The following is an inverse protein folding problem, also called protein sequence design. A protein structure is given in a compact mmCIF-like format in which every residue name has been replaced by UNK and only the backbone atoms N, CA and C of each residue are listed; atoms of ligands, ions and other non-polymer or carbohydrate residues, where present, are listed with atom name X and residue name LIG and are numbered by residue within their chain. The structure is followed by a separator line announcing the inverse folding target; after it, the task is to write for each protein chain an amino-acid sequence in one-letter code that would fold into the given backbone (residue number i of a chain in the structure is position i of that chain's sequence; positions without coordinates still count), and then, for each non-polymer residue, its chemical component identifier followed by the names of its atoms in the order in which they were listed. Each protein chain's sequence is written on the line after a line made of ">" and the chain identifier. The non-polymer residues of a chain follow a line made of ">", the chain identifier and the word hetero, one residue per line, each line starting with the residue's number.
data_IF_919447249552
#
_entry.id   IF_919447249552
#
_cell.length_a   1.000
_cell.length_b   1.000
_cell.length_c   1.000
_cell.angle_alpha   90.00
_cell.angle_beta   90.00
_cell.angle_gamma   90.00
#
_symmetry.space_group_name_H-M   'P 1'
#
loop_
_entity.id
_entity.type
_entity.pdbx_description
1 polymer ?
#
# COMPACT_ATOMS: atom_id res chain seq x y z
N UNK A 1 3.92 -19.11 -9.51
CA UNK A 1 5.06 -19.11 -7.83
C UNK A 1 4.17 -18.23 -6.60
N UNK A 2 2.39 -18.31 -6.52
CA UNK A 2 1.74 -17.82 -5.45
C UNK A 2 0.46 -18.53 -5.25
N UNK A 3 0.50 -19.35 -5.09
CA UNK A 3 -0.81 -20.60 -5.13
C UNK A 3 -0.40 -21.18 -3.45
N UNK A 4 0.80 -20.94 -2.79
CA UNK A 4 0.75 -21.34 -1.92
C UNK A 4 1.26 -20.50 -0.08
N UNK A 5 1.29 -19.76 -0.27
CA UNK A 5 1.36 -18.82 0.68
C UNK A 5 0.12 -17.57 1.32
N UNK A 6 -0.80 -19.22 1.84
CA UNK A 6 -2.16 -18.85 2.76
C UNK A 6 -2.04 -18.59 4.20
N UNK A 7 -0.83 -17.99 4.49
CA UNK A 7 -0.53 -17.92 6.08
C UNK A 7 -0.25 -16.12 5.59
N UNK A 8 -0.87 -15.45 5.90
CA UNK A 8 -1.01 -13.89 6.21
C UNK A 8 0.82 -13.89 6.70
N UNK A 9 1.76 -12.77 5.58
CA UNK A 9 3.05 -12.54 5.96
C UNK A 9 2.55 -11.79 8.00
N UNK A 10 4.09 -11.94 8.55
CA UNK A 10 3.70 -11.07 9.37
C UNK A 10 4.35 -9.37 8.96
N UNK A 11 3.95 -8.92 9.79
CA UNK A 11 4.36 -7.14 9.15
C UNK A 11 5.94 -6.99 8.76
N UNK A 12 7.18 -7.73 9.78
CA UNK A 12 8.45 -8.18 9.45
C UNK A 12 8.58 -8.95 7.46
N UNK A 13 8.09 -10.44 8.12
CA UNK A 13 8.23 -10.74 6.37
C UNK A 13 7.65 -9.99 5.55
N UNK A 14 6.45 -9.20 5.51
CA UNK A 14 6.43 -8.27 4.10
C UNK A 14 7.49 -7.07 3.93
N UNK A 15 7.71 -6.50 4.98
CA UNK A 15 9.24 -5.75 4.96
C UNK A 15 10.12 -6.26 4.36
N UNK A 16 10.58 -7.11 4.61
CA UNK A 16 11.58 -8.52 4.36
C UNK A 16 11.44 -8.64 2.77
N UNK A 17 10.38 -9.21 1.86
CA UNK A 17 10.19 -9.26 0.83
C UNK A 17 9.97 -8.30 0.03
N UNK A 18 9.48 -6.84 0.50
CA UNK A 18 10.02 -6.01 -0.16
C UNK A 18 11.01 -4.98 -0.46
N UNK A 19 12.23 -5.30 0.98
CA UNK A 19 13.49 -5.09 0.64
C UNK A 19 14.26 -6.26 0.20
N UNK A 20 13.84 -7.04 0.01
CA UNK A 20 14.16 -8.31 -0.84
C UNK A 20 14.12 -8.06 -2.83
N UNK A 21 13.14 -7.70 -3.09
CA UNK A 21 12.50 -7.00 -4.58
C UNK A 21 13.68 -5.89 -4.90
N UNK A 22 13.48 -4.77 -3.64
CA UNK A 22 14.28 -3.72 -4.14
C UNK A 22 15.64 -3.88 -4.12
N UNK A 23 16.27 -4.32 -3.24
CA UNK A 23 17.68 -4.99 -3.60
C UNK A 23 17.74 -6.16 -4.49
N UNK A 24 17.44 -6.97 -4.80
CA UNK A 24 17.62 -7.52 -6.91
C UNK A 24 17.29 -6.57 -7.62
N UNK A 25 16.68 -5.60 -7.34
CA UNK A 25 15.92 -4.97 -8.70
C UNK A 25 14.50 -5.19 -9.61
N UNK A 26 13.94 -6.14 -8.47
CA UNK A 26 12.56 -6.64 -8.81
C UNK A 26 11.56 -5.64 -8.96
N UNK A 27 10.74 -5.05 -9.82
CA UNK A 27 10.44 -3.69 -9.98
C UNK A 27 9.27 -4.32 -8.93
N UNK A 28 8.93 -2.92 -8.25
CA UNK A 28 7.67 -3.16 -7.27
C UNK A 28 6.65 -2.55 -8.47
N UNK A 29 5.44 -3.69 -7.96
CA UNK A 29 4.44 -3.54 -9.19
C UNK A 29 3.27 -3.35 -8.10
N UNK A 30 2.13 -2.96 -8.72
CA UNK A 30 1.00 -2.25 -7.71
C UNK A 30 0.16 -3.56 -6.64
N UNK A 31 0.65 -4.67 -7.18
CA UNK A 31 0.63 -5.89 -5.66
C UNK A 31 1.37 -6.10 -4.67
N UNK A 32 2.76 -5.26 -5.17
CA UNK A 32 3.32 -5.03 -3.62
C UNK A 32 2.67 -3.78 -2.79
N UNK A 33 2.08 -2.92 -3.62
CA UNK A 33 1.94 -1.54 -2.54
C UNK A 33 1.08 -2.04 -1.48
N UNK A 34 -0.16 -2.56 -2.04
CA UNK A 34 -1.17 -2.88 -0.94
C UNK A 34 -0.60 -3.58 0.24
N UNK A 35 0.31 -4.81 0.01
CA UNK A 35 0.76 -5.82 1.01
C UNK A 35 1.97 -4.86 2.06
N UNK A 36 2.57 -4.24 1.55
CA UNK A 36 3.69 -3.42 2.24
C UNK A 36 2.69 -2.01 2.88
N UNK A 37 1.94 -1.39 2.07
CA UNK A 37 0.83 -0.89 3.10
C UNK A 37 -0.26 -1.04 4.47
N UNK A 38 -0.64 -2.45 4.15
CA UNK A 38 -1.29 -3.32 5.20
C UNK A 38 -0.15 -3.52 6.37
N UNK A 39 0.72 -3.63 5.61
CA UNK A 39 1.88 -3.85 7.18
C UNK A 39 2.52 -2.80 7.86
N UNK A 40 2.29 -1.75 7.09
CA UNK A 40 2.67 -0.37 7.99
C UNK A 40 1.46 0.08 8.84
N UNK A 41 0.18 -0.47 8.06
CA UNK A 41 -1.07 -0.31 9.44
C UNK A 41 -0.85 -0.54 10.21
N UNK A 42 -0.70 -2.37 10.23
CA UNK A 42 -0.31 -2.65 11.65
C UNK A 42 0.76 -2.66 12.15
N UNK A 43 1.40 -2.25 11.73
CA UNK A 43 2.64 -1.94 12.98
C UNK A 43 2.60 -0.18 13.39
N UNK A 44 1.35 -0.01 12.92
CA UNK A 44 1.84 1.83 13.03
C UNK A 44 2.52 2.75 12.30
N UNK A 45 3.39 2.54 11.56
CA UNK A 45 4.29 3.39 10.60
C UNK A 45 3.73 4.22 10.01
N UNK A 46 3.50 5.22 10.31
CA UNK A 46 2.76 6.36 9.35
C UNK A 46 3.81 6.75 8.20
N UNK A 47 5.07 7.18 8.84
CA UNK A 47 6.29 7.99 8.35
C UNK A 47 6.84 6.95 6.83
N UNK A 48 6.55 5.36 7.45
CA UNK A 48 6.75 4.51 6.21
C UNK A 48 6.17 4.37 5.18
N UNK A 49 4.34 4.45 5.84
CA UNK A 49 3.12 4.52 4.85
C UNK A 49 3.53 5.49 3.83
N UNK A 50 3.91 7.18 4.59
CA UNK A 50 3.96 8.02 3.48
C UNK A 50 4.97 7.94 2.77
N UNK A 51 6.03 7.24 2.86
CA UNK A 51 7.10 7.18 1.60
C UNK A 51 6.64 6.45 0.50
N UNK A 52 5.76 4.73 0.67
CA UNK A 52 5.00 4.08 -0.06
C UNK A 52 4.38 5.18 -0.86
N UNK A 53 3.46 6.21 -0.26
CA UNK A 53 2.59 7.04 -0.91
C UNK A 53 3.54 7.55 -1.95
N UNK A 54 4.50 8.43 -1.64
CA UNK A 54 5.06 8.85 -2.46
C UNK A 54 5.89 8.43 -3.89
N UNK A 55 6.16 6.68 -3.23
CA UNK A 55 6.75 5.94 -4.18
C UNK A 55 5.02 5.38 -5.57
N UNK A 56 4.15 5.52 -5.02
CA UNK A 56 3.09 4.79 -5.74
C UNK A 56 2.73 5.84 -6.49
N UNK A 57 3.13 7.28 -6.17
CA UNK A 57 2.91 8.88 -6.79
C UNK A 57 4.11 8.55 -8.23
N UNK A 58 5.03 8.71 -7.35
CA UNK A 58 6.12 8.41 -8.66
C UNK A 58 6.45 7.76 -9.57
N UNK A 59 5.92 6.39 -9.73
CA UNK A 59 5.56 5.69 -10.63
C UNK A 59 4.23 5.43 -11.36
N UNK A 60 3.36 6.38 -11.15
CA UNK A 60 2.02 6.59 -11.65
C UNK A 60 1.02 5.59 -11.18
N UNK A 61 1.10 4.95 -10.16
CA UNK A 61 0.20 4.06 -9.14
C UNK A 61 -0.70 4.44 -8.51
N UNK A 62 -1.05 5.75 -8.65
CA UNK A 62 -2.30 6.55 -7.99
C UNK A 62 -3.34 6.53 -8.38
N UNK A 63 -3.63 6.12 -9.57
CA UNK A 63 -4.74 5.90 -10.26
C UNK A 63 -5.17 4.34 -10.58
N UNK A 64 -4.37 3.65 -9.73
CA UNK A 64 -4.52 2.19 -9.86
C UNK A 64 -5.40 1.68 -8.48
N UNK A 65 -6.68 1.30 -8.92
CA UNK A 65 -7.96 1.09 -7.86
C UNK A 65 -7.41 0.16 -6.42
N UNK A 66 -6.82 -1.31 -6.80
CA UNK A 66 -6.27 -1.58 -5.59
C UNK A 66 -5.12 -1.23 -4.74
N UNK A 67 -4.04 -0.11 -5.56
CA UNK A 67 -3.24 0.84 -4.64
C UNK A 67 -4.03 1.55 -3.86
N UNK A 68 -4.97 2.45 -4.26
CA UNK A 68 -5.70 3.59 -3.78
C UNK A 68 -6.66 2.81 -2.89
N UNK A 69 -7.23 2.11 -3.31
CA UNK A 69 -7.92 1.31 -2.09
C UNK A 69 -7.20 1.02 -0.91
N UNK A 70 -5.87 0.64 -0.99
CA UNK A 70 -4.48 0.26 0.20
C UNK A 70 -4.29 1.43 0.95
N UNK A 71 -4.07 2.12 0.41
CA UNK A 71 -3.56 3.69 0.76
C UNK A 71 -4.84 4.39 1.95
N UNK A 72 -5.86 4.29 1.05
CA UNK A 72 -7.54 4.74 2.16
C UNK A 72 -7.33 3.48 3.52
N UNK A 73 -7.07 2.88 3.41
CA UNK A 73 -7.49 1.10 4.29
C UNK A 73 -6.33 1.79 4.83
N UNK A 74 -5.24 1.77 4.75
CA UNK A 74 -3.39 2.69 5.72
C UNK A 74 -3.73 3.63 6.37
N UNK A 75 -4.17 4.93 5.54
CA UNK A 75 -4.49 6.19 6.23
C UNK A 75 -5.73 5.60 7.35
N UNK A 76 -6.83 5.30 6.99
CA UNK A 76 -8.31 5.31 8.17
C UNK A 76 -7.43 4.14 9.06
N UNK A 77 -6.77 3.00 9.05
CA UNK A 77 -6.27 2.24 9.97
C UNK A 77 -5.42 3.19 11.07
N UNK A 78 -4.67 4.16 10.56
CA UNK A 78 -3.61 4.87 11.02
C UNK A 78 -4.33 5.97 11.74
N UNK A 79 -5.60 6.19 11.78
CA UNK A 79 -6.35 7.27 12.24
C UNK A 79 -5.51 8.61 11.76
N UNK A 80 -5.29 8.52 10.23
CA UNK A 80 -5.41 9.80 9.66
C UNK A 80 -5.73 10.56 8.45
N UNK A 81 -6.97 10.77 8.93
CA UNK A 81 -8.56 10.01 8.07
C UNK A 81 -8.28 11.31 6.81
N UNK A 82 -7.78 12.74 7.63
CA UNK A 82 -7.58 13.82 6.72
C UNK A 82 -6.94 13.40 5.22
N UNK A 83 -5.41 12.61 5.91
CA UNK A 83 -5.29 11.96 4.17
C UNK A 83 -5.74 10.87 3.63
N UNK A 84 -6.30 10.17 4.28
CA UNK A 84 -7.28 9.38 3.63
C UNK A 84 -8.42 10.04 2.90
N UNK A 85 -9.07 10.99 3.15
CA UNK A 85 -10.07 11.80 2.17
C UNK A 85 -9.58 12.55 1.17
N UNK A 86 -7.96 12.98 0.91
CA UNK A 86 -7.78 13.21 0.07
C UNK A 86 -7.14 12.57 -1.19
N UNK A 87 -6.72 11.01 -0.52
CA UNK A 87 -6.29 10.23 -1.41
C UNK A 87 -7.45 9.56 -2.16
N UNK A 88 -9.23 9.38 -1.40
CA UNK A 88 -10.10 9.42 -2.38
C UNK A 88 -10.40 10.34 -2.84
N UNK A 89 -10.66 11.81 -2.57
CA UNK A 89 -10.43 13.02 -3.46
C UNK A 89 -10.06 13.12 -4.92
N UNK A 90 -9.00 13.16 -4.91
CA UNK A 90 -7.48 12.50 -5.85
C UNK A 90 -7.90 10.95 -6.86
N UNK A 91 -8.23 10.42 -6.09
CA UNK A 91 -8.75 9.12 -7.17
C UNK A 91 -10.17 9.20 -8.04
N UNK A 92 -9.17 9.00 -9.25
CA UNK A 92 -10.53 9.57 -10.67
C UNK A 92 -11.12 8.23 -10.44
N UNK A 93 -11.44 7.34 -9.89
CA UNK A 93 -12.39 5.97 -9.81
C UNK A 93 -12.82 6.32 -8.48
N UNK A 94 -14.06 7.38 -8.11
CA UNK A 94 -15.27 7.14 -7.17
C UNK A 94 -15.46 5.36 -7.32
N UNK A 95 -15.36 4.64 -6.69
CA UNK A 95 -16.33 3.49 -6.15
C UNK A 95 -17.21 3.89 -5.18
N UNK A 96 -18.53 4.16 -5.97
CA UNK A 96 -19.44 4.67 -5.37
C UNK A 96 -20.19 3.03 -5.08
N UNK A 97 -19.79 2.83 -4.12
CA UNK A 97 -21.01 1.57 -3.45
C UNK A 97 -22.14 2.61 -3.12
N UNK A 98 -23.51 1.71 -4.32
CA UNK A 98 -24.92 2.39 -4.16
C UNK A 98 -24.81 1.64 -3.53
#
# INVERSE_FOLDING_TARGET
>A
MIRGFSKSPTPSESLSVYNYMVQFGVPVDHFTYPFVLTTCARLGEVRLGRRFHCEVVRNDFDSDLFVVNALMQFYGSCGCFRDACQVFDESPVRDVVT
#
